data_IF_393973549566
#
_entry.id   IF_393973549566
#
_cell.length_a   1.000
_cell.length_b   1.000
_cell.length_c   1.000
_cell.angle_alpha   90.00
_cell.angle_beta   90.00
_cell.angle_gamma   90.00
#
_symmetry.space_group_name_H-M   'P 1'
#
loop_
_entity.id
_entity.type
_entity.pdbx_description
1 polymer ?
#
# COMPACT_ATOMS: atom_id res chain seq x y z
N UNK A 1 16.02 -18.15 -2.19
CA UNK A 1 16.73 -17.33 -1.56
C UNK A 1 15.99 -16.17 -1.05
N UNK A 2 15.49 -15.76 -0.41
CA UNK A 2 14.88 -14.49 -0.80
C UNK A 2 16.66 -13.46 -0.28
N UNK A 3 16.19 -12.27 -1.22
CA UNK A 3 17.41 -11.94 -1.60
C UNK A 3 18.18 -10.63 -0.20
N UNK A 4 19.40 -10.83 0.13
CA UNK A 4 19.48 -9.71 1.29
C UNK A 4 19.84 -8.14 0.32
N UNK A 5 20.03 -8.66 -0.94
CA UNK A 5 20.05 -7.02 -1.50
C UNK A 5 18.88 -6.00 -0.73
N UNK A 6 19.02 -4.68 -0.73
CA UNK A 6 17.97 -3.59 -0.56
C UNK A 6 16.82 -3.46 -1.30
N UNK A 7 16.06 -3.39 -1.10
CA UNK A 7 14.86 -3.17 -1.65
C UNK A 7 14.85 -2.91 -2.63
N UNK A 8 15.12 -1.66 -2.93
CA UNK A 8 15.98 -0.19 -4.32
C UNK A 8 17.03 -0.92 -5.04
N UNK A 9 17.42 -1.43 -4.77
CA UNK A 9 18.68 -1.86 -5.63
C UNK A 9 17.92 -3.30 -6.24
N UNK A 10 17.55 -4.30 -5.76
CA UNK A 10 16.95 -5.14 -5.72
C UNK A 10 15.56 -5.07 -7.32
N UNK A 11 14.92 -4.41 -7.25
CA UNK A 11 13.67 -3.58 -8.06
C UNK A 11 14.58 -3.48 -8.85
N UNK A 12 15.21 -2.36 -8.46
CA UNK A 12 15.71 -1.49 -9.87
C UNK A 12 16.41 -2.54 -10.52
N UNK A 13 17.25 -3.47 -9.96
CA UNK A 13 18.21 -4.27 -11.33
C UNK A 13 17.10 -5.40 -12.11
N UNK A 14 16.06 -5.56 -11.13
CA UNK A 14 15.22 -6.33 -11.69
C UNK A 14 14.56 -5.65 -13.18
N UNK A 15 14.02 -4.49 -12.93
CA UNK A 15 13.28 -3.61 -13.84
C UNK A 15 14.01 -3.81 -15.35
N UNK A 16 15.66 -3.23 -14.67
CA UNK A 16 16.21 -3.51 -16.20
C UNK A 16 16.73 -4.65 -16.64
N UNK A 17 16.90 -6.07 -15.94
CA UNK A 17 16.59 -6.99 -16.50
C UNK A 17 15.39 -7.17 -17.54
N UNK A 18 14.67 -6.69 -17.18
CA UNK A 18 13.13 -6.65 -17.99
C UNK A 18 13.24 -5.60 -18.85
N UNK A 19 13.85 -4.92 -19.25
CA UNK A 19 14.15 -4.06 -20.36
C UNK A 19 12.47 -3.16 -19.70
N UNK A 20 12.14 -2.95 -18.80
CA UNK A 20 10.98 -1.66 -18.41
C UNK A 20 11.01 -0.31 -18.06
N UNK A 21 10.49 0.28 -18.83
CA UNK A 21 10.69 1.72 -18.99
C UNK A 21 10.28 2.38 -17.52
N UNK A 22 11.44 3.27 -16.50
CA UNK A 22 11.13 3.54 -15.17
C UNK A 22 11.91 4.75 -15.23
N UNK A 23 11.81 5.54 -14.06
CA UNK A 23 12.20 6.63 -13.48
C UNK A 23 13.01 6.26 -11.73
N UNK A 24 14.37 5.84 -11.93
CA UNK A 24 14.97 5.85 -10.55
C UNK A 24 15.12 7.45 -10.31
N UNK A 25 14.29 7.63 -9.16
CA UNK A 25 13.90 8.61 -8.19
C UNK A 25 14.27 8.72 -6.68
N UNK A 26 15.30 7.68 -6.28
CA UNK A 26 15.43 7.38 -5.00
C UNK A 26 16.05 8.24 -3.56
N UNK A 27 16.77 9.16 -4.81
CA UNK A 27 17.34 10.07 -4.59
C UNK A 27 16.79 11.42 -4.13
N UNK A 28 15.46 11.74 -5.08
CA UNK A 28 14.45 12.70 -4.91
C UNK A 28 13.92 12.31 -3.35
N UNK A 29 13.88 14.34 -3.01
CA UNK A 29 12.77 14.08 -1.72
C UNK A 29 11.41 14.36 -2.37
N UNK A 30 11.28 14.78 -2.85
CA UNK A 30 9.29 15.05 -3.61
C UNK A 30 8.53 14.27 -4.02
N UNK A 31 9.49 12.95 -5.28
CA UNK A 31 9.09 12.05 -6.03
C UNK A 31 8.98 10.61 -5.14
N UNK A 32 7.95 9.85 -5.64
CA UNK A 32 8.47 8.61 -5.25
C UNK A 32 9.24 7.90 -5.75
N UNK A 33 10.03 6.55 -5.14
CA UNK A 33 11.17 6.47 -4.83
C UNK A 33 11.02 5.75 -6.37
N UNK A 34 9.80 5.31 -7.59
CA UNK A 34 10.15 4.86 -8.61
C UNK A 34 9.20 5.17 -9.22
N UNK A 35 8.81 5.91 -10.49
CA UNK A 35 8.05 6.18 -11.86
C UNK A 35 8.17 5.44 -12.95
N UNK A 36 7.20 4.48 -13.05
CA UNK A 36 7.29 3.17 -14.00
C UNK A 36 6.67 3.76 -15.15
N UNK A 37 6.86 3.84 -16.10
CA UNK A 37 6.21 4.10 -17.84
C UNK A 37 5.45 2.94 -17.84
N UNK A 38 4.20 3.65 -18.19
CA UNK A 38 2.95 2.52 -19.13
C UNK A 38 2.93 2.53 -20.48
N UNK A 39 2.53 1.42 -20.97
CA UNK A 39 2.03 1.57 -22.20
C UNK A 39 1.39 2.55 -23.20
N UNK A 40 0.60 3.35 -22.52
CA UNK A 40 -0.42 4.61 -22.73
C UNK A 40 0.39 5.88 -22.41
N UNK A 41 1.77 5.81 -22.01
CA UNK A 41 2.56 6.65 -21.95
C UNK A 41 2.82 7.77 -20.23
N UNK A 42 1.55 7.02 -19.47
CA UNK A 42 1.43 7.29 -18.36
C UNK A 42 2.25 7.15 -17.10
N UNK A 43 2.20 7.57 -16.02
CA UNK A 43 3.39 7.11 -15.32
C UNK A 43 2.42 6.46 -13.95
N UNK A 44 3.13 5.27 -13.34
CA UNK A 44 2.94 4.78 -11.88
C UNK A 44 3.66 4.92 -11.21
N UNK A 45 3.54 5.86 -10.04
CA UNK A 45 4.38 6.46 -8.94
C UNK A 45 4.80 5.02 -7.89
N UNK A 46 5.39 4.40 -7.64
CA UNK A 46 6.04 3.54 -6.97
C UNK A 46 6.64 3.99 -5.35
N UNK A 47 6.36 4.04 -4.44
CA UNK A 47 7.49 3.39 -3.13
C UNK A 47 7.37 2.66 -2.62
N UNK A 48 9.17 2.41 -2.42
CA UNK A 48 9.57 1.13 -1.83
C UNK A 48 9.48 0.90 -0.51
N UNK A 49 9.65 -0.05 0.16
CA UNK A 49 9.89 0.09 1.61
C UNK A 49 10.20 -1.51 2.10
N UNK A 50 10.76 -1.55 2.90
CA UNK A 50 11.20 -3.02 3.13
C UNK A 50 11.31 -2.84 5.18
N UNK A 51 10.74 -4.14 5.62
CA UNK A 51 10.81 -4.75 6.88
C UNK A 51 11.92 -5.58 7.09
N UNK A 52 13.21 -5.71 7.42
CA UNK A 52 14.26 -6.25 7.57
C UNK A 52 14.27 -7.45 8.87
N UNK A 53 13.68 -6.81 9.68
CA UNK A 53 13.46 -7.14 11.41
C UNK A 53 12.39 -7.33 11.34
N UNK A 54 12.24 -8.29 12.80
CA UNK A 54 10.84 -7.74 13.49
C UNK A 54 10.63 -6.65 14.71
N UNK A 55 9.71 -5.77 14.47
CA UNK A 55 9.40 -4.32 15.64
C UNK A 55 9.43 -5.38 17.07
N UNK A 56 9.91 -4.11 18.05
CA UNK A 56 9.38 -4.25 19.22
C UNK A 56 8.30 -3.74 19.35
N UNK A 57 7.21 -4.86 20.05
CA UNK A 57 5.83 -4.80 19.99
C UNK A 57 5.49 -3.60 20.86
N UNK A 58 6.68 -3.38 21.90
CA UNK A 58 6.49 -2.73 23.05
C UNK A 58 6.36 -1.34 22.77
N UNK A 59 7.09 -0.49 21.94
CA UNK A 59 6.81 0.69 21.33
C UNK A 59 5.56 0.88 20.38
N UNK A 60 4.80 0.06 20.36
CA UNK A 60 3.67 0.49 19.31
C UNK A 60 1.83 -0.67 19.93
N UNK A 61 1.27 0.23 19.27
CA UNK A 61 -0.17 -0.47 19.52
C UNK A 61 -0.43 -1.98 19.04
N UNK A 62 -0.98 -2.59 19.89
CA UNK A 62 -0.67 -4.12 19.55
C UNK A 62 -1.99 -4.57 18.90
N UNK A 63 -2.91 -3.79 18.34
CA UNK A 63 -3.59 -4.07 17.42
C UNK A 63 -3.31 -4.62 16.58
N UNK A 64 -2.39 -5.01 15.48
CA UNK A 64 -1.82 -5.65 14.47
C UNK A 64 -0.98 -6.55 15.29
N UNK A 65 -1.10 -8.17 15.02
CA UNK A 65 0.37 -9.03 15.53
C UNK A 65 1.55 -8.36 14.61
N UNK A 66 2.47 -8.81 15.56
CA UNK A 66 3.94 -7.99 15.25
C UNK A 66 4.21 -8.84 13.66
N UNK A 67 3.85 -10.00 13.79
CA UNK A 67 4.49 -10.46 12.10
C UNK A 67 3.91 -10.47 10.90
N UNK A 68 2.47 -9.55 11.10
CA UNK A 68 2.08 -8.65 9.98
C UNK A 68 1.67 -7.51 10.31
N UNK A 69 2.20 -6.56 11.38
CA UNK A 69 2.50 -5.31 11.27
C UNK A 69 3.74 -4.88 10.12
N UNK A 70 3.42 -3.50 9.89
CA UNK A 70 4.54 -2.83 9.07
C UNK A 70 3.95 -1.38 9.17
N UNK A 71 5.51 -0.79 9.20
CA UNK A 71 5.27 0.86 10.17
C UNK A 71 5.66 1.77 8.47
N UNK A 72 4.73 2.50 8.27
CA UNK A 72 4.87 3.44 7.48
C UNK A 72 4.31 4.93 7.37
N UNK A 73 5.66 5.48 6.94
CA UNK A 73 5.64 6.79 7.25
C UNK A 73 4.41 7.72 6.45
N UNK A 74 4.20 8.60 7.45
CA UNK A 74 2.66 9.48 7.12
C UNK A 74 2.92 10.46 5.58
N UNK A 75 4.72 10.66 5.65
CA UNK A 75 5.14 11.14 4.32
C UNK A 75 4.85 10.06 3.13
N UNK A 76 5.27 8.92 3.49
CA UNK A 76 4.98 8.27 2.29
C UNK A 76 3.86 8.08 1.32
N UNK A 77 2.64 8.11 2.36
CA UNK A 77 1.21 8.13 1.97
C UNK A 77 1.06 9.38 1.42
N UNK A 78 1.03 10.19 1.95
CA UNK A 78 1.14 11.71 1.18
C UNK A 78 2.05 11.55 -0.09
N UNK A 79 2.98 11.05 -0.59
CA UNK A 79 3.29 10.79 -1.77
C UNK A 79 2.58 10.48 -2.65
N UNK A 80 2.19 9.21 -2.31
CA UNK A 80 1.42 8.22 -3.43
C UNK A 80 -0.11 9.12 -3.16
N UNK A 81 0.09 9.49 -2.15
CA UNK A 81 -2.12 10.76 -2.99
C UNK A 81 -1.56 11.69 -3.88
N UNK A 82 -0.32 12.28 -4.20
CA UNK A 82 -0.20 13.07 -4.68
C UNK A 82 0.14 12.75 -6.25
N UNK A 83 0.38 11.51 -6.32
CA UNK A 83 -0.09 10.72 -7.65
C UNK A 83 -1.55 9.73 -7.69
N UNK A 84 -2.05 10.19 -7.04
CA UNK A 84 -3.59 9.04 -7.21
C UNK A 84 -4.25 9.36 -8.67
N UNK A 85 -4.97 8.63 -9.22
CA UNK A 85 -4.84 7.38 -8.65
C UNK A 85 -3.75 6.27 -8.67
N UNK A 86 -2.86 6.57 -10.20
CA UNK A 86 -1.94 6.03 -9.96
C UNK A 86 -0.61 5.74 -9.73
N UNK A 87 -0.80 5.54 -8.10
CA UNK A 87 0.45 5.49 -7.35
C UNK A 87 0.24 3.81 -6.32
N UNK A 88 1.22 3.16 -5.92
CA UNK A 88 1.36 2.30 -4.78
C UNK A 88 2.72 2.34 -3.90
N UNK A 89 2.09 1.26 -2.69
CA UNK A 89 3.79 0.93 -1.91
C UNK A 89 3.91 -0.73 -2.30
N UNK A 90 5.33 -0.48 -2.71
CA UNK A 90 6.09 -2.24 -2.33
C UNK A 90 6.51 -2.31 -1.09
N UNK A 91 6.51 -3.69 -0.54
CA UNK A 91 6.87 -3.76 0.96
C UNK A 91 7.66 -4.89 0.71
N UNK A 92 8.75 -5.23 0.40
CA UNK A 92 9.54 -6.40 1.17
C UNK A 92 10.11 -6.63 2.11
N UNK A 93 8.94 -7.59 2.42
CA UNK A 93 9.03 -8.50 3.88
C UNK A 93 9.94 -9.10 4.09
N UNK A 94 10.91 -9.16 4.44
CA UNK A 94 12.45 -10.41 4.74
C UNK A 94 11.70 -11.15 6.01
N UNK A 95 11.04 -10.83 6.87
CA UNK A 95 11.05 -11.61 7.77
C UNK A 95 9.83 -12.70 7.65
N UNK A 96 9.02 -12.08 6.91
CA UNK A 96 7.36 -12.77 6.39
C UNK A 96 8.44 -13.40 4.97
N UNK A 97 9.08 -13.56 4.11
CA UNK A 97 9.99 -14.09 3.08
C UNK A 97 8.85 -13.82 2.11
N UNK A 98 8.46 -12.67 1.50
CA UNK A 98 7.64 -12.05 0.75
C UNK A 98 7.65 -10.36 0.56
N UNK A 99 6.95 -10.48 -0.91
CA UNK A 99 6.85 -8.97 -1.15
C UNK A 99 5.30 -8.83 -0.87
N UNK A 100 4.45 -7.56 -0.59
CA UNK A 100 3.66 -7.11 -0.51
C UNK A 100 3.48 -6.07 -1.37
N UNK A 101 2.26 -5.85 -2.17
CA UNK A 101 1.81 -4.34 -3.00
C UNK A 101 0.66 -3.82 -1.85
N UNK A 102 0.52 -2.13 -2.18
CA UNK A 102 -0.61 -1.61 -1.46
C UNK A 102 -0.76 -0.70 -2.47
N UNK A 103 -2.04 -0.82 -3.41
CA UNK A 103 -1.96 0.43 -4.31
C UNK A 103 -2.69 1.77 -3.22
N UNK A 104 -2.72 2.80 -3.61
CA UNK A 104 -3.06 4.18 -2.90
C UNK A 104 -4.74 4.00 -2.29
N UNK A 105 -5.49 3.41 -3.25
CA UNK A 105 -6.72 3.09 -3.03
C UNK A 105 -6.80 2.09 -1.70
N UNK A 106 -5.75 0.87 -1.61
CA UNK A 106 -6.14 -0.06 -0.79
C UNK A 106 -5.24 0.70 0.42
N UNK A 107 -4.68 1.96 0.63
CA UNK A 107 -3.83 2.69 1.52
C UNK A 107 -4.98 3.00 2.03
N UNK A 108 -5.22 4.38 1.67
CA UNK A 108 -6.90 4.81 1.85
C UNK A 108 -8.01 4.11 2.49
N UNK A 109 -8.17 2.99 1.98
CA UNK A 109 -9.40 2.31 2.52
C UNK A 109 -9.36 1.31 3.20
N UNK A 110 -8.06 0.35 3.78
CA UNK A 110 -7.72 -0.58 4.40
C UNK A 110 -7.71 0.09 6.27
N UNK A 111 -8.07 -0.74 6.82
CA UNK A 111 -8.03 -0.33 8.86
C UNK A 111 -6.74 -0.08 8.70
N UNK A 112 -6.04 0.78 9.59
CA UNK A 112 -5.39 1.54 9.85
C UNK A 112 -5.29 2.47 11.48
N UNK A 113 -3.78 1.78 12.30
CA UNK A 113 -3.59 3.28 13.54
C UNK A 113 -2.55 4.05 12.83
N UNK A 114 -3.32 5.07 12.82
CA UNK A 114 -2.26 6.55 13.35
C UNK A 114 -1.44 6.71 14.68
N UNK A 115 -0.20 6.84 14.59
CA UNK A 115 0.46 6.86 15.54
C UNK A 115 1.42 8.16 15.02
N UNK A 116 1.81 9.02 16.43
CA UNK A 116 2.65 10.02 16.40
C UNK A 116 3.95 9.64 17.28
N UNK A 117 5.21 9.47 16.44
CA UNK A 117 6.68 9.13 16.98
C UNK A 117 7.51 10.44 17.29
N UNK A 118 8.17 10.82 18.70
CA UNK A 118 9.14 11.84 18.73
C UNK A 118 10.43 11.45 18.04
N UNK A 119 10.76 12.58 17.42
CA UNK A 119 11.92 12.83 16.61
C UNK A 119 13.09 13.61 16.99
N UNK A 120 13.88 13.57 17.08
CA UNK A 120 14.96 14.81 17.02
C UNK A 120 16.33 14.98 16.20
N UNK A 121 15.51 16.09 15.42
CA UNK A 121 16.43 16.26 14.28
C UNK A 121 17.18 17.57 14.57
N UNK A 122 16.92 18.69 14.91
CA UNK A 122 17.62 19.96 15.17
C UNK A 122 16.17 20.84 16.78
N UNK A 123 15.40 20.20 16.46
CA UNK A 123 14.30 20.56 17.81
C UNK A 123 13.76 19.29 17.93
N UNK A 124 12.87 18.84 19.25
CA UNK A 124 11.95 18.14 19.06
C UNK A 124 10.80 18.27 18.82
N UNK A 125 10.56 16.83 18.01
CA UNK A 125 9.13 17.03 16.94
C UNK A 125 8.68 15.43 16.95
N UNK A 126 7.77 15.48 16.02
CA UNK A 126 6.80 14.55 15.99
C UNK A 126 6.91 13.55 14.10
N UNK A 127 7.06 13.15 13.79
CA UNK A 127 6.80 11.90 12.56
C UNK A 127 5.04 11.11 13.05
N UNK A 128 4.44 11.65 12.10
CA UNK A 128 3.69 11.05 11.68
C UNK A 128 3.77 9.54 10.91
N UNK A 129 3.19 8.33 11.36
CA UNK A 129 3.31 6.81 11.28
C UNK A 129 2.14 6.26 11.19
N UNK A 130 1.89 5.51 10.10
CA UNK A 130 0.73 4.03 9.93
C UNK A 130 1.10 3.13 10.38
N UNK A 131 0.39 2.25 11.48
CA UNK A 131 0.77 1.11 11.66
C UNK A 131 -0.64 0.46 10.78
N UNK A 132 0.02 -0.86 9.88
CA UNK A 132 -0.65 -1.86 9.15
C UNK A 132 -0.53 -2.59 9.31
N UNK A 133 -1.58 -3.53 8.52
CA UNK A 133 -1.13 -4.93 8.16
C UNK A 133 -1.07 -5.40 6.93
N UNK A 134 -0.18 -6.45 6.98
CA UNK A 134 0.44 -6.62 5.74
C UNK A 134 -0.86 -7.79 4.98
N UNK A 135 -1.31 -8.23 5.71
CA UNK A 135 -2.60 -9.07 5.55
C UNK A 135 -3.50 -8.61 4.61
N UNK A 136 -3.88 -7.02 4.62
CA UNK A 136 -4.47 -6.25 3.53
C UNK A 136 -3.71 -5.78 2.38
N UNK A 137 -2.84 -6.08 2.31
CA UNK A 137 -2.42 -6.23 1.01
C UNK A 137 -1.97 -7.18 0.00
N UNK A 138 -1.36 -7.30 -1.21
CA UNK A 138 -2.17 -8.65 -2.19
C UNK A 138 -0.16 -9.05 -1.96
N UNK A 139 -0.07 -10.25 -1.48
CA UNK A 139 1.21 -10.73 -1.39
C UNK A 139 1.72 -11.25 -2.77
N UNK A 140 2.99 -11.81 -3.16
CA UNK A 140 3.97 -11.90 -3.74
C UNK A 140 4.82 -12.32 -3.34
N UNK A 141 5.66 -14.05 -4.13
CA UNK A 141 6.69 -15.05 -3.38
C UNK A 141 7.66 -14.16 -4.09
N UNK A 142 7.37 -13.60 -5.60
CA UNK A 142 8.96 -13.03 -6.64
C UNK A 142 8.09 -11.77 -6.60
N UNK A 143 9.41 -11.34 -7.49
CA UNK A 143 8.86 -9.34 -7.72
C UNK A 143 8.09 -9.44 -9.21
N UNK A 144 8.24 -10.91 -9.86
CA UNK A 144 7.13 -10.64 -11.56
C UNK A 144 5.56 -11.03 -10.42
N UNK A 145 5.37 -11.62 -9.51
CA UNK A 145 3.90 -11.80 -8.91
C UNK A 145 3.63 -10.15 -8.66
N UNK A 146 4.77 -9.52 -7.68
CA UNK A 146 4.49 -8.07 -7.46
C UNK A 146 4.10 -7.06 -8.53
N UNK A 147 4.84 -7.01 -9.64
CA UNK A 147 4.63 -6.28 -10.71
C UNK A 147 3.06 -6.57 -11.68
N UNK A 148 2.79 -7.80 -11.01
CA UNK A 148 1.56 -8.82 -11.82
C UNK A 148 0.07 -8.10 -11.07
N UNK A 149 0.41 -7.95 -9.92
CA UNK A 149 -0.57 -7.12 -8.84
C UNK A 149 -0.93 -5.51 -9.27
N UNK A 150 0.47 -5.23 -9.57
CA UNK A 150 0.18 -3.58 -9.87
C UNK A 150 -0.47 -3.42 -11.23
N UNK A 151 -0.10 -4.25 -12.12
CA UNK A 151 -1.03 -4.62 -13.85
C UNK A 151 -1.81 -4.82 -13.46
N UNK A 152 -2.60 -5.77 -12.44
CA UNK A 152 -4.04 -5.89 -12.52
C UNK A 152 -4.73 -5.34 -11.51
N UNK A 153 -4.22 -4.32 -10.79
CA UNK A 153 -4.59 -2.75 -10.09
C UNK A 153 -4.67 -2.00 -11.38
N UNK A 154 -3.81 -1.73 -12.01
CA UNK A 154 -3.87 -1.14 -13.38
C UNK A 154 -5.03 -1.33 -14.17
N UNK A 155 -5.03 -2.59 -14.25
CA UNK A 155 -6.16 -3.15 -15.69
C UNK A 155 -7.54 -3.35 -15.16
N UNK A 156 -7.74 -3.02 -14.27
CA UNK A 156 -8.82 -2.82 -13.00
C UNK A 156 -9.57 -1.61 -12.98
N UNK A 157 -8.45 -0.62 -12.78
CA UNK A 157 -8.43 0.75 -12.06
C UNK A 157 -9.96 1.54 -12.41
N UNK A 158 -10.42 1.37 -13.32
CA UNK A 158 -11.86 1.84 -13.48
C UNK A 158 -13.22 1.55 -13.17
N UNK A 159 -12.77 0.48 -12.58
CA UNK A 159 -13.90 -0.53 -12.18
C UNK A 159 -13.87 -0.33 -10.87
N UNK A 160 -12.53 -0.28 -10.36
CA UNK A 160 -11.87 -0.46 -9.02
C UNK A 160 -12.92 1.22 -8.35
N UNK A 161 -12.42 1.99 -9.16
CA UNK A 161 -13.22 3.59 -8.52
C UNK A 161 -14.52 4.00 -8.64
N UNK A 162 -15.25 3.11 -10.01
CA UNK A 162 -16.22 3.64 -10.13
C UNK A 162 -17.52 2.43 -10.25
N UNK A 163 -17.21 1.12 -10.32
CA UNK A 163 -18.33 0.01 -10.83
C UNK A 163 -18.16 -0.64 -9.28
N UNK A 164 -17.13 -1.30 -8.98
CA UNK A 164 -16.96 -1.66 -7.55
C UNK A 164 -18.13 -1.34 -6.34
N UNK A 165 -19.22 -1.40 -6.47
CA UNK A 165 -20.32 -1.42 -5.13
C UNK A 165 -20.03 -1.49 -4.27
N UNK A 166 -19.72 -2.66 -3.62
CA UNK A 166 -19.01 -3.49 -2.73
C UNK A 166 -18.35 -3.17 -1.93
N UNK A 167 -17.91 -3.12 -0.76
CA UNK A 167 -16.58 -2.90 -0.18
C UNK A 167 -15.44 -2.95 -0.61
N UNK A 168 -14.48 -1.99 -1.66
CA UNK A 168 -13.80 -2.40 -2.39
C UNK A 168 -12.74 -3.13 -1.02
N UNK A 169 -11.71 -4.13 -1.67
CA UNK A 169 -11.02 -5.18 -1.05
C UNK A 169 -11.20 -6.21 0.14
N UNK A 170 -10.86 -7.10 0.15
CA UNK A 170 -11.02 -7.76 1.86
C UNK A 170 -10.25 -7.70 2.61
N UNK A 171 -10.47 -7.29 3.92
CA UNK A 171 -9.66 -6.60 4.64
C UNK A 171 -9.37 -7.42 6.18
N UNK A 172 -8.53 -7.76 6.93
CA UNK A 172 -8.75 -8.61 7.46
C UNK A 172 -9.50 -8.11 8.78
N UNK A 173 -10.10 -8.99 9.50
CA UNK A 173 -10.32 -8.84 10.69
C UNK A 173 -11.86 -7.97 9.95
N UNK A 174 -12.56 -7.60 8.55
CA UNK A 174 -13.47 -7.55 8.31
C UNK A 174 -14.82 -8.52 8.19
N UNK A 175 -15.72 -8.15 8.54
CA UNK A 175 -16.93 -9.34 7.92
C UNK A 175 -17.97 -8.11 7.32
N UNK A 176 -17.79 -8.54 5.82
CA UNK A 176 -18.63 -7.64 4.98
C UNK A 176 -20.16 -8.57 4.59
N UNK A 177 -21.08 -8.52 5.17
CA UNK A 177 -21.95 -8.84 4.80
C UNK A 177 -22.33 -9.34 3.49
N UNK A 178 -23.48 -10.43 2.93
CA UNK A 178 -23.96 -10.52 1.66
C UNK A 178 -25.06 -9.69 0.90
N UNK A 179 -25.21 -8.30 2.07
CA UNK A 179 -26.39 -7.43 1.08
C UNK A 179 -25.80 -5.98 0.75
N UNK A 180 -24.05 -6.08 -0.03
CA UNK A 180 -23.39 -5.33 -0.48
C UNK A 180 -23.76 -5.41 -1.94
N UNK A 181 -24.33 -6.61 -2.24
CA UNK A 181 -23.66 -7.02 -3.84
C UNK A 181 -24.47 -7.14 -4.75
N UNK A 182 -25.53 -6.07 -4.57
CA UNK A 182 -26.33 -5.09 -5.93
C UNK A 182 -26.84 -3.61 -5.33
N UNK A 183 -25.82 -2.54 -5.16
CA UNK A 183 -26.37 -1.60 -4.82
C UNK A 183 -26.80 -0.70 -6.12
N UNK A 184 -27.92 0.04 -5.89
CA UNK A 184 -28.01 1.27 -6.75
C UNK A 184 -28.19 2.21 -5.63
N UNK A 185 -28.60 4.35 -6.45
CA UNK A 185 -28.46 5.05 -5.85
C UNK A 185 -29.92 4.95 -5.26
N UNK A 186 -30.62 4.35 -5.86
CA UNK A 186 -31.95 4.61 -4.69
C UNK A 186 -32.01 3.54 -3.70
N UNK A 187 -31.26 3.04 -3.24
CA UNK A 187 -31.15 2.45 -1.79
C UNK A 187 -30.68 3.50 -0.69
N UNK A 188 -30.11 4.05 -0.98
CA UNK A 188 -29.97 5.63 -0.29
C UNK A 188 -30.88 5.10 1.16
N UNK A 189 -32.28 5.70 0.73
CA UNK A 189 -33.29 6.17 2.23
C UNK A 189 -33.73 5.09 2.75
N UNK A 190 -33.25 3.42 2.58
CA UNK A 190 -33.21 2.54 3.45
C UNK A 190 -32.05 2.17 4.57
N UNK A 191 -30.73 2.77 3.91
CA UNK A 191 -29.45 2.88 4.97
C UNK A 191 -29.73 3.65 5.64
N UNK A 192 -29.98 5.10 5.55
CA UNK A 192 -30.31 6.23 6.35
C UNK A 192 -31.09 5.94 7.75
N UNK A 193 -31.73 4.98 7.43
CA UNK A 193 -33.36 4.30 8.39
C UNK A 193 -32.15 3.31 9.55
N UNK A 194 -31.29 2.50 9.11
CA UNK A 194 -31.21 1.40 10.17
C UNK A 194 -29.70 1.72 10.34
N UNK A 195 -29.07 3.12 10.43
CA UNK A 195 -27.65 3.82 11.11
C UNK A 195 -28.03 4.93 11.91
N UNK A 196 -29.40 5.71 11.43
CA UNK A 196 -29.97 6.26 12.75
C UNK A 196 -30.44 5.36 13.92
N UNK A 197 -29.92 4.99 15.47
CA UNK A 197 -30.59 4.97 16.40
C UNK A 197 -30.79 5.94 17.09
#
# INVERSE_FOLDING_TARGET
>A
MFNELPFETELREFLAQRNARFIDQTRGFYDADFALMLSDGARFALEVKEKRQPYTVQAWPTATPEPHMFILDDLTVRKCLGFAPRAGVAVKDVVGQRFVFFSVIDLALMPRVRVNRRIERNKPDLKGKWIIDLRNGKSAATLDDLLGHLQNYLGNLHSILYEIHPCYGDFWGESVGEGGITRRPDHWTQDVRNSRR
#
